data_IF_407238929085
#
_entry.id   IF_407238929085
#
_cell.length_a   1.000
_cell.length_b   1.000
_cell.length_c   1.000
_cell.angle_alpha   90.00
_cell.angle_beta   90.00
_cell.angle_gamma   90.00
#
_symmetry.space_group_name_H-M   'P 1'
#
loop_
_entity.id
_entity.type
_entity.pdbx_description
1 polymer ?
#
# COMPACT_ATOMS: atom_id res chain seq x y z
N UNK A 1 -12.18 -21.81 4.95
CA UNK A 1 -11.31 -21.20 3.92
C UNK A 1 -11.06 -21.74 2.88
N UNK A 2 -10.42 -20.65 1.86
CA UNK A 2 -9.99 -21.36 0.43
C UNK A 2 -8.36 -20.87 0.07
N UNK A 3 -7.77 -21.98 1.30
CA UNK A 3 -6.17 -21.59 1.16
C UNK A 3 -5.78 -22.06 -0.21
N UNK A 4 -6.37 -22.98 -0.74
CA UNK A 4 -5.68 -23.42 -1.92
C UNK A 4 -6.82 -24.07 -2.61
N UNK A 5 -6.70 -23.83 -4.19
CA UNK A 5 -7.91 -23.82 -5.66
C UNK A 5 -6.76 -24.93 -5.75
N UNK A 6 -7.50 -26.31 -6.10
CA UNK A 6 -7.43 -27.26 -6.85
C UNK A 6 -7.72 -27.44 -8.57
N UNK A 7 -6.65 -26.93 -9.47
CA UNK A 7 -7.07 -26.91 -10.66
C UNK A 7 -6.59 -28.54 -11.13
N UNK A 8 -7.30 -29.64 -10.98
CA UNK A 8 -6.88 -31.10 -11.27
C UNK A 8 -5.71 -31.43 -10.07
N UNK A 9 -4.28 -32.00 -10.68
CA UNK A 9 -3.39 -31.64 -10.46
C UNK A 9 -2.70 -31.06 -9.40
N UNK A 10 -2.95 -29.98 -9.94
CA UNK A 10 -1.90 -28.68 -9.42
C UNK A 10 -2.66 -27.68 -8.32
N UNK A 11 -2.27 -27.96 -7.21
CA UNK A 11 -2.50 -26.93 -5.88
C UNK A 11 -2.45 -25.30 -5.95
N UNK A 12 -3.04 -24.73 -6.39
CA UNK A 12 -2.29 -23.69 -6.17
C UNK A 12 -3.18 -22.19 -5.09
N UNK A 13 -1.70 -21.56 -4.55
CA UNK A 13 -1.74 -21.30 -3.53
C UNK A 13 -3.38 -19.67 -4.01
N UNK A 14 -4.08 -19.84 -3.22
CA UNK A 14 -5.29 -18.51 -3.37
C UNK A 14 -5.08 -17.70 -2.97
N UNK A 15 -4.06 -16.82 -1.84
CA UNK A 15 -3.91 -16.00 -1.23
C UNK A 15 -2.62 -15.21 -2.62
N UNK A 16 -1.86 -15.63 -2.88
CA UNK A 16 -1.24 -15.06 -3.83
C UNK A 16 -2.04 -15.05 -5.22
N UNK A 17 -3.06 -15.80 -5.53
CA UNK A 17 -3.08 -15.63 -6.79
C UNK A 17 -3.97 -14.29 -6.82
N UNK A 18 -5.00 -14.07 -5.26
CA UNK A 18 -5.80 -12.57 -5.25
C UNK A 18 -4.54 -11.70 -5.37
N UNK A 19 -3.68 -11.30 -4.57
CA UNK A 19 -2.48 -10.39 -4.49
C UNK A 19 -2.40 -10.09 -6.07
N UNK A 20 -1.61 -11.06 -6.77
CA UNK A 20 -1.44 -11.08 -8.67
C UNK A 20 -2.34 -10.30 -9.07
N UNK A 21 -3.81 -10.53 -9.13
CA UNK A 21 -4.75 -10.03 -9.40
C UNK A 21 -5.19 -8.64 -9.24
N UNK A 22 -4.56 -8.74 -7.72
CA UNK A 22 -5.41 -7.00 -7.29
C UNK A 22 -3.72 -6.09 -7.98
N UNK A 23 -2.72 -6.63 -7.98
CA UNK A 23 -1.47 -5.76 -8.55
C UNK A 23 -2.00 -5.42 -10.19
N UNK A 24 -2.65 -6.35 -11.08
CA UNK A 24 -2.80 -6.62 -12.18
C UNK A 24 -4.08 -5.74 -12.66
N UNK A 25 -4.80 -5.97 -12.09
CA UNK A 25 -5.98 -4.63 -11.78
C UNK A 25 -5.77 -3.08 -11.59
N UNK A 26 -4.87 -3.65 -10.35
CA UNK A 26 -4.28 -1.79 -9.76
C UNK A 26 -3.41 -1.43 -10.92
N UNK A 27 -2.61 -2.05 -11.22
CA UNK A 27 -1.26 -1.37 -12.62
C UNK A 27 -2.28 -1.39 -13.65
N UNK A 28 -3.31 -2.04 -14.13
CA UNK A 28 -4.58 -1.57 -15.38
C UNK A 28 -5.12 -0.17 -15.06
N UNK A 29 -5.44 -0.10 -13.41
CA UNK A 29 -5.95 1.10 -13.29
C UNK A 29 -5.35 2.44 -13.10
N UNK A 30 -4.29 2.26 -12.71
CA UNK A 30 -3.44 3.27 -12.64
C UNK A 30 -2.67 3.73 -14.10
N UNK A 31 -2.38 2.96 -15.14
CA UNK A 31 -1.98 3.05 -16.46
C UNK A 31 -3.17 4.10 -17.05
N UNK A 32 -4.29 3.56 -16.92
CA UNK A 32 -5.20 4.44 -17.71
C UNK A 32 -5.25 5.74 -16.88
N UNK A 33 -5.17 6.05 -16.05
CA UNK A 33 -5.55 7.32 -14.93
C UNK A 33 -3.99 7.95 -14.94
N UNK A 34 -2.86 7.34 -15.94
CA UNK A 34 -1.65 7.88 -15.66
C UNK A 34 -1.35 9.30 -16.75
N UNK A 35 -2.42 9.23 -17.55
CA UNK A 35 -2.29 10.50 -18.05
C UNK A 35 -2.75 12.04 -17.49
N UNK A 36 -3.45 12.13 -16.78
CA UNK A 36 -4.15 12.78 -15.18
C UNK A 36 -2.52 13.74 -14.17
N UNK A 37 -1.79 12.43 -14.43
CA UNK A 37 -0.43 13.09 -13.78
C UNK A 37 0.65 13.39 -14.69
N UNK A 38 0.61 13.79 -15.99
CA UNK A 38 1.31 13.96 -16.91
C UNK A 38 2.45 12.52 -17.31
N UNK A 39 1.40 11.78 -17.09
CA UNK A 39 2.96 10.25 -17.14
C UNK A 39 2.00 9.02 -18.02
N UNK A 40 2.95 8.71 -18.77
CA UNK A 40 2.26 7.27 -19.85
C UNK A 40 2.04 6.02 -18.67
N UNK A 41 1.15 5.11 -19.57
CA UNK A 41 0.54 4.01 -19.36
C UNK A 41 1.88 2.99 -19.06
N UNK A 42 2.90 3.30 -20.03
CA UNK A 42 3.73 2.40 -20.56
C UNK A 42 5.43 3.22 -19.03
N UNK A 43 5.08 3.93 -18.75
CA UNK A 43 5.51 4.79 -17.99
C UNK A 43 5.23 3.51 -16.24
N UNK A 44 4.14 3.92 -16.29
CA UNK A 44 3.51 2.96 -14.93
C UNK A 44 3.94 1.25 -14.86
N UNK A 45 4.00 1.01 -15.86
CA UNK A 45 4.06 -0.70 -16.20
C UNK A 45 5.40 -0.77 -15.99
N UNK A 46 6.29 0.24 -16.45
CA UNK A 46 7.56 0.20 -16.46
C UNK A 46 8.30 -0.06 -14.90
N UNK A 47 7.66 1.29 -13.96
CA UNK A 47 8.37 1.43 -12.91
C UNK A 47 7.68 0.51 -11.72
N UNK A 48 6.44 0.10 -12.60
CA UNK A 48 5.58 -1.15 -11.02
C UNK A 48 6.41 -2.28 -11.51
N UNK A 49 7.08 -2.66 -12.55
CA UNK A 49 7.49 -4.28 -12.69
C UNK A 49 9.04 -3.43 -12.28
N UNK A 50 10.18 -2.78 -12.39
CA UNK A 50 10.70 -2.46 -11.67
C UNK A 50 11.08 -2.62 -10.02
N UNK A 51 10.24 -2.00 -9.72
CA UNK A 51 9.66 -1.91 -7.96
C UNK A 51 9.42 -3.10 -7.68
N UNK A 52 8.49 -3.90 -8.01
CA UNK A 52 8.36 -4.96 -7.93
C UNK A 52 8.95 -6.37 -8.12
N UNK A 53 10.24 -5.79 -8.83
CA UNK A 53 11.61 -6.51 -9.18
C UNK A 53 12.21 -6.66 -7.95
N UNK A 54 12.95 -5.20 -7.98
CA UNK A 54 13.54 -4.98 -6.67
C UNK A 54 13.14 -4.82 -4.97
N UNK A 55 12.04 -5.11 -4.74
CA UNK A 55 11.24 -5.17 -3.98
C UNK A 55 11.04 -6.63 -3.17
N UNK A 56 10.73 -7.47 -4.43
CA UNK A 56 10.98 -8.89 -4.13
C UNK A 56 12.22 -9.60 -3.51
N UNK A 57 13.58 -9.04 -4.16
CA UNK A 57 14.95 -9.24 -4.05
C UNK A 57 15.04 -8.78 -3.04
N UNK A 58 14.60 -7.27 -2.79
CA UNK A 58 14.83 -6.41 -1.30
C UNK A 58 14.62 -6.65 -0.21
N UNK A 59 13.29 -7.35 -0.10
CA UNK A 59 12.64 -8.13 1.10
C UNK A 59 13.47 -9.48 1.36
N UNK A 60 14.03 -10.24 0.26
CA UNK A 60 14.79 -11.36 0.25
C UNK A 60 16.13 -11.27 1.45
N UNK A 61 16.72 -10.15 0.39
CA UNK A 61 17.62 -9.70 1.02
C UNK A 61 17.78 -9.12 2.71
N UNK A 62 16.60 -8.21 3.21
CA UNK A 62 16.52 -8.02 4.23
C UNK A 62 15.89 -8.80 5.17
N UNK A 63 15.37 -9.95 4.72
CA UNK A 63 15.16 -11.57 5.89
C UNK A 63 16.69 -12.09 6.13
N UNK A 64 17.31 -12.07 5.20
CA UNK A 64 18.28 -12.97 5.31
C UNK A 64 19.28 -11.73 6.06
N UNK A 65 19.71 -10.44 6.07
CA UNK A 65 20.77 -9.87 6.75
C UNK A 65 19.88 -10.08 8.15
N UNK A 66 18.63 -10.00 8.71
CA UNK A 66 18.24 -10.33 9.47
C UNK A 66 18.34 -11.76 10.38
N UNK A 67 18.60 -12.72 9.55
CA UNK A 67 18.40 -14.00 9.92
C UNK A 67 19.94 -14.45 9.68
N UNK A 68 20.69 -13.40 9.70
CA UNK A 68 22.60 -13.81 8.97
C UNK A 68 22.83 -15.14 9.74
N UNK A 69 22.49 -15.62 10.90
CA UNK A 69 23.61 -16.69 11.80
C UNK A 69 22.86 -18.29 10.85
N UNK A 70 21.34 -17.73 10.83
CA UNK A 70 20.69 -19.18 10.12
C UNK A 70 21.35 -19.64 8.36
N UNK A 71 21.63 -18.34 7.73
CA UNK A 71 22.39 -18.88 6.13
C UNK A 71 23.64 -18.98 6.14
N UNK A 72 24.35 -18.60 7.17
CA UNK A 72 25.66 -19.05 7.33
C UNK A 72 25.82 -20.60 7.11
N UNK A 73 24.95 -21.24 7.58
CA UNK A 73 25.56 -22.44 7.73
C UNK A 73 24.34 -23.20 6.51
N UNK A 74 24.08 -22.81 5.46
CA UNK A 74 23.25 -23.16 4.62
C UNK A 74 23.24 -22.14 3.52
N UNK A 75 23.97 -21.44 2.83
CA UNK A 75 23.79 -20.00 1.79
C UNK A 75 22.83 -20.38 0.69
N UNK A 76 22.95 -21.58 0.25
CA UNK A 76 22.14 -21.33 -1.03
C UNK A 76 20.43 -21.55 -0.68
N UNK A 77 20.41 -21.51 0.58
CA UNK A 77 18.64 -21.33 0.83
C UNK A 77 17.83 -19.48 0.76
N UNK A 78 18.97 -19.27 0.33
CA UNK A 78 19.14 -17.44 -0.39
C UNK A 78 18.25 -17.65 -0.94
N UNK A 79 18.43 -18.86 -2.22
CA UNK A 79 17.68 -19.27 -3.41
C UNK A 79 15.99 -19.87 -3.45
N UNK A 80 16.23 -20.53 -2.11
CA UNK A 80 14.88 -21.15 -2.28
C UNK A 80 13.75 -21.06 -2.27
N UNK A 81 13.00 -20.80 -3.03
CA UNK A 81 11.18 -21.01 -3.05
C UNK A 81 10.15 -20.87 -1.82
N UNK A 82 11.32 -20.96 -1.14
CA UNK A 82 9.93 -20.50 -0.05
C UNK A 82 9.44 -19.11 0.40
N UNK A 83 8.13 -19.14 0.35
CA UNK A 83 7.63 -18.10 0.89
C UNK A 83 8.22 -17.17 2.19
N UNK A 84 8.16 -17.95 2.99
CA UNK A 84 8.31 -17.91 4.32
C UNK A 84 9.51 -16.41 4.23
N UNK A 85 10.40 -17.30 3.65
CA UNK A 85 11.71 -16.40 4.22
C UNK A 85 11.54 -14.98 3.27
N UNK A 86 10.95 -14.04 3.36
CA UNK A 86 11.02 -12.70 2.84
C UNK A 86 10.15 -12.21 3.91
N UNK A 87 10.84 -10.45 4.14
CA UNK A 87 10.69 -9.65 4.99
C UNK A 87 10.07 -8.53 4.09
N UNK A 88 8.52 -8.34 4.30
CA UNK A 88 7.46 -7.41 4.06
C UNK A 88 7.60 -6.23 3.87
N UNK A 89 7.96 -5.35 4.73
CA UNK A 89 9.01 -4.10 5.27
C UNK A 89 10.09 -4.01 4.44
N UNK A 90 11.45 -4.48 4.31
CA UNK A 90 12.48 -4.82 3.74
C UNK A 90 11.91 -4.73 2.25
N UNK A 91 10.83 -5.42 1.53
CA UNK A 91 10.84 -5.37 0.45
C UNK A 91 10.12 -4.19 -0.27
N UNK A 92 9.15 -3.45 0.56
CA UNK A 92 8.64 -2.10 0.29
C UNK A 92 9.44 -1.20 0.22
N UNK A 93 10.38 -0.90 0.97
CA UNK A 93 11.69 -0.02 1.28
C UNK A 93 12.12 0.01 -0.04
N UNK A 94 12.77 -1.23 -0.32
CA UNK A 94 13.45 -1.09 -1.61
C UNK A 94 12.67 -0.87 -2.91
N UNK A 95 11.61 -1.29 -2.53
CA UNK A 95 10.48 -1.39 -4.16
C UNK A 95 10.42 0.37 -4.12
N UNK A 96 10.16 1.35 -3.08
CA UNK A 96 9.78 3.01 -2.78
C UNK A 96 11.35 3.49 -3.07
N UNK A 97 12.09 2.71 -2.79
CA UNK A 97 13.77 3.08 -2.99
C UNK A 97 13.81 3.41 -4.68
N UNK A 98 13.83 1.84 -5.07
CA UNK A 98 13.83 2.04 -6.74
C UNK A 98 12.68 2.58 -7.65
N UNK A 99 11.76 2.77 -6.94
CA UNK A 99 10.69 3.97 -7.91
C UNK A 99 11.75 4.90 -7.80
N UNK A 100 11.45 5.56 -6.75
CA UNK A 100 12.08 6.76 -6.86
C UNK A 100 13.33 7.18 -7.53
N UNK A 101 14.18 6.41 -7.13
CA UNK A 101 15.38 6.18 -8.54
C UNK A 101 15.12 5.93 -9.86
N UNK A 102 14.54 5.62 -9.85
CA UNK A 102 14.01 5.38 -11.53
C UNK A 102 13.28 6.57 -11.86
N UNK A 103 12.04 7.24 -11.31
CA UNK A 103 11.62 8.82 -11.57
C UNK A 103 12.56 9.66 -11.85
N UNK A 104 13.58 9.56 -10.68
CA UNK A 104 14.42 10.62 -11.16
C UNK A 104 15.52 10.23 -11.97
N UNK A 105 16.11 9.60 -12.30
CA UNK A 105 17.11 8.88 -13.80
C UNK A 105 15.92 9.25 -14.73
N UNK A 106 14.71 9.29 -14.72
CA UNK A 106 13.78 9.65 -16.21
C UNK A 106 13.68 11.01 -16.55
N UNK A 107 13.67 11.95 -14.95
CA UNK A 107 13.84 13.47 -15.14
C UNK A 107 11.92 13.45 -14.89
N UNK A 108 11.05 12.86 -13.92
CA UNK A 108 10.39 12.85 -13.49
C UNK A 108 9.98 13.35 -12.42
N UNK A 109 8.84 13.93 -12.13
CA UNK A 109 8.36 14.48 -11.47
C UNK A 109 8.08 13.26 -9.98
N UNK A 110 8.46 13.29 -8.90
CA UNK A 110 8.18 12.17 -7.82
C UNK A 110 7.15 12.01 -7.25
N UNK A 111 6.51 13.02 -7.39
CA UNK A 111 5.20 13.51 -6.34
C UNK A 111 3.77 13.06 -7.15
N UNK A 112 4.12 13.58 -8.36
CA UNK A 112 3.25 12.79 -9.47
C UNK A 112 2.91 11.48 -9.77
N UNK A 113 4.54 10.84 -10.16
CA UNK A 113 4.97 9.65 -10.15
C UNK A 113 4.14 8.55 -8.86
N UNK A 114 4.57 8.98 -7.48
CA UNK A 114 3.67 8.46 -6.29
C UNK A 114 2.42 8.62 -6.64
N UNK A 115 2.19 9.56 -6.57
CA UNK A 115 0.09 9.61 -6.96
C UNK A 115 -0.53 9.15 -7.73
N UNK A 116 0.21 9.05 -9.16
CA UNK A 116 -0.21 7.98 -10.25
C UNK A 116 -0.11 6.23 -9.46
N UNK A 117 0.80 6.04 -8.98
CA UNK A 117 0.86 4.84 -8.54
C UNK A 117 -0.36 4.61 -7.04
N UNK A 118 -1.09 5.49 -6.27
CA UNK A 118 -1.96 4.93 -5.13
C UNK A 118 -2.97 4.48 -5.64
N UNK A 119 -3.76 4.17 -6.75
CA UNK A 119 -4.73 3.87 -7.30
C UNK A 119 -4.36 2.28 -7.21
N UNK A 120 -3.01 2.04 -7.93
CA UNK A 120 -2.67 0.47 -7.73
C UNK A 120 -2.38 -0.22 -6.11
N UNK A 121 -2.20 0.84 -5.38
CA UNK A 121 -1.52 0.74 -4.12
C UNK A 121 -2.77 0.23 -3.97
N UNK A 122 -4.11 1.05 -3.78
CA UNK A 122 -5.23 1.00 -2.69
C UNK A 122 -6.10 -0.34 -3.22
N UNK A 123 -6.14 -0.68 -4.74
CA UNK A 123 -6.42 -1.81 -5.16
C UNK A 123 -5.52 -3.19 -4.30
N UNK A 124 -4.45 -3.12 -4.16
CA UNK A 124 -3.19 -4.17 -3.93
C UNK A 124 -4.11 -4.20 -2.32
N UNK A 125 -4.25 -2.98 -1.44
CA UNK A 125 -4.82 -3.26 0.00
C UNK A 125 -6.06 -3.76 0.08
N UNK A 126 -6.56 -3.55 -0.79
CA UNK A 126 -7.90 -4.62 -0.55
C UNK A 126 -7.80 -6.18 -1.12
N UNK A 127 -6.97 -6.42 -2.31
CA UNK A 127 -6.53 -7.68 -2.78
C UNK A 127 -5.70 -8.54 -1.16
N UNK A 128 -4.91 -7.31 -0.80
CA UNK A 128 -4.24 -7.89 0.71
C UNK A 128 -5.48 -8.27 1.74
N UNK A 129 -6.44 -7.83 2.26
CA UNK A 129 -7.60 -7.89 2.89
C UNK A 129 -7.88 -9.28 2.47
N UNK A 130 -8.78 -9.65 1.20
CA UNK A 130 -9.22 -10.43 0.90
C UNK A 130 -8.39 -12.37 0.59
N UNK A 131 -6.70 -11.98 0.29
CA UNK A 131 -6.08 -12.70 0.50
C UNK A 131 -5.90 -13.20 1.66
N UNK A 132 -5.73 -12.37 2.79
CA UNK A 132 -5.79 -12.83 4.36
C UNK A 132 -6.62 -13.57 4.70
N UNK A 133 -8.17 -13.07 4.54
CA UNK A 133 -9.40 -13.96 4.30
C UNK A 133 -9.50 -15.41 3.32
N UNK A 134 -8.70 -15.34 2.42
CA UNK A 134 -8.31 -16.86 2.03
C UNK A 134 -7.41 -17.59 2.66
N UNK A 135 -6.46 -17.15 3.38
CA UNK A 135 -5.59 -18.10 3.93
C UNK A 135 -6.18 -18.38 5.25
N UNK A 136 -7.04 -17.26 5.93
CA UNK A 136 -7.42 -17.61 7.38
C UNK A 136 -6.39 -16.59 8.45
N UNK A 137 -5.05 -16.01 7.96
CA UNK A 137 -3.89 -14.78 8.57
C UNK A 137 -4.62 -13.74 8.80
N UNK A 138 -4.04 -13.23 9.53
CA UNK A 138 -4.45 -11.65 10.04
C UNK A 138 -6.06 -11.85 10.87
N UNK A 139 -5.88 -12.64 11.92
CA UNK A 139 -7.25 -12.55 12.65
C UNK A 139 -7.21 -11.70 13.56
N UNK A 140 -8.47 -11.81 14.05
CA UNK A 140 -8.89 -10.73 15.22
C UNK A 140 -8.70 -11.79 16.51
N UNK A 141 -8.59 -10.48 17.57
CA UNK A 141 -8.72 -11.35 18.72
C UNK A 141 -10.22 -11.98 18.74
N UNK A 142 -10.67 -13.25 20.05
CA UNK A 142 -11.96 -13.75 20.11
C UNK A 142 -12.76 -12.26 20.43
N UNK A 143 -14.41 -12.96 20.08
CA UNK A 143 -15.59 -11.68 19.98
C UNK A 143 -16.40 -12.54 20.03
N UNK A 144 -17.62 -12.18 20.95
CA UNK A 144 -18.86 -13.10 21.12
C UNK A 144 -19.82 -11.80 20.04
N UNK A 145 -19.61 -11.18 19.29
CA UNK A 145 -20.11 -10.44 18.22
C UNK A 145 -21.29 -11.32 17.27
N UNK A 146 -22.01 -10.88 16.61
CA UNK A 146 -23.35 -11.69 15.85
C UNK A 146 -22.46 -11.73 14.44
N UNK A 147 -21.28 -11.06 14.06
CA UNK A 147 -20.39 -11.13 12.92
C UNK A 147 -19.25 -11.79 13.15
N UNK A 148 -18.65 -12.31 14.42
CA UNK A 148 -17.73 -12.47 14.69
C UNK A 148 -17.82 -14.16 13.55
N UNK A 149 -16.02 -14.43 12.88
CA UNK A 149 -16.05 -15.62 12.10
C UNK A 149 -15.14 -16.65 13.08
N UNK A 150 -15.74 -17.82 12.58
CA UNK A 150 -15.34 -18.65 13.86
C UNK A 150 -14.03 -19.65 12.80
N UNK A 151 -12.91 -18.98 13.53
CA UNK A 151 -11.41 -19.72 13.03
C UNK A 151 -11.22 -20.62 14.09
N UNK A 152 -11.21 -21.85 13.51
CA UNK A 152 -10.15 -22.92 14.68
C UNK A 152 -11.41 -23.01 16.02
N UNK A 153 -12.69 -22.88 15.62
CA UNK A 153 -13.56 -23.25 17.08
C UNK A 153 -13.51 -21.83 17.78
N UNK A 154 -13.39 -20.98 17.33
CA UNK A 154 -13.36 -19.78 18.30
C UNK A 154 -14.09 -18.46 17.52
N UNK A 155 -14.93 -17.66 17.98
CA UNK A 155 -15.66 -16.49 16.69
C UNK A 155 -14.39 -15.61 17.17
N UNK A 156 -14.04 -15.14 16.23
CA UNK A 156 -13.06 -14.19 16.17
C UNK A 156 -13.88 -12.94 15.50
N UNK A 157 -12.53 -11.58 15.71
CA UNK A 157 -13.24 -10.67 15.06
C UNK A 157 -12.56 -10.43 13.52
N UNK A 158 -13.28 -10.72 12.59
CA UNK A 158 -13.00 -11.14 11.23
C UNK A 158 -12.32 -10.08 10.73
N UNK A 159 -10.93 -9.30 11.08
CA UNK A 159 -9.94 -8.07 10.74
C UNK A 159 -9.55 -8.51 9.13
N UNK A 160 -10.21 -9.69 8.53
CA UNK A 160 -9.72 -9.73 6.82
C UNK A 160 -10.41 -8.80 6.63
N UNK A 161 -11.88 -9.07 6.78
CA UNK A 161 -13.33 -8.27 6.14
C UNK A 161 -12.73 -7.11 6.45
N UNK A 162 -12.45 -6.39 7.86
CA UNK A 162 -12.40 -5.15 8.44
C UNK A 162 -11.53 -4.35 7.26
N UNK A 163 -10.21 -5.13 7.59
CA UNK A 163 -9.17 -4.83 6.40
C UNK A 163 -9.11 -4.26 4.93
N UNK A 164 -9.84 -5.54 4.08
CA UNK A 164 -10.67 -5.07 3.05
C UNK A 164 -11.75 -3.78 2.61
N UNK A 165 -12.81 -4.10 4.08
CA UNK A 165 -13.59 -2.34 3.83
C UNK A 165 -12.87 -1.52 4.10
N UNK A 166 -11.71 -0.99 5.13
CA UNK A 166 -11.23 0.06 5.47
C UNK A 166 -10.23 0.50 4.19
N UNK A 167 -9.80 -0.66 3.24
CA UNK A 167 -9.12 -0.55 1.80
C UNK A 167 -9.98 0.00 1.01
N UNK A 168 -11.18 -0.26 0.80
CA UNK A 168 -12.16 0.15 -0.02
C UNK A 168 -12.73 1.29 0.26
N UNK A 169 -12.55 1.74 1.51
CA UNK A 169 -12.82 2.74 2.04
C UNK A 169 -11.73 4.17 1.72
N UNK A 170 -10.28 3.75 1.68
CA UNK A 170 -9.50 4.24 1.44
C UNK A 170 -9.57 4.78 0.18
N UNK A 171 -9.60 3.75 -0.67
CA UNK A 171 -9.30 3.78 -2.47
C UNK A 171 -10.58 4.90 -3.02
N UNK A 172 -11.64 4.50 -2.56
CA UNK A 172 -13.02 5.03 -2.75
C UNK A 172 -12.51 6.79 -2.79
N UNK A 173 -11.83 7.06 -1.06
CA UNK A 173 -11.38 8.74 -0.90
C UNK A 173 -10.21 8.70 -1.75
N UNK A 174 -9.74 8.32 -2.27
CA UNK A 174 -8.24 8.58 -3.39
C UNK A 174 -8.57 8.34 -4.48
N UNK A 175 -9.76 7.98 -4.89
CA UNK A 175 -9.79 7.58 -6.49
C UNK A 175 -10.08 8.55 -7.58
N UNK A 176 -9.23 8.49 -8.62
CA UNK A 176 -9.24 9.23 -9.61
C UNK A 176 -10.33 9.87 -9.70
N UNK A 177 -11.17 11.08 -10.25
CA UNK A 177 -12.36 11.83 -10.66
C UNK A 177 -11.94 12.61 -11.78
N UNK A 178 -13.29 13.50 -12.22
CA UNK A 178 -13.13 13.83 -13.76
C UNK A 178 -12.74 15.86 -13.20
N UNK A 179 -11.77 16.41 -13.91
CA UNK A 179 -11.48 17.64 -13.96
C UNK A 179 -10.90 17.90 -12.38
N UNK A 180 -9.68 18.47 -11.96
CA UNK A 180 -8.95 18.75 -11.32
C UNK A 180 -8.85 18.60 -9.59
N UNK A 181 -9.83 17.13 -9.84
CA UNK A 181 -9.75 16.59 -8.43
C UNK A 181 -9.54 15.50 -8.48
N UNK A 182 -8.57 15.15 -7.76
CA UNK A 182 -7.84 13.16 -7.35
C UNK A 182 -8.81 13.40 -5.83
N UNK A 183 -9.60 12.34 -5.90
CA UNK A 183 -10.28 11.93 -4.63
C UNK A 183 -11.28 12.87 -3.99
N UNK A 184 -11.84 12.09 -3.38
CA UNK A 184 -13.18 13.35 -2.74
C UNK A 184 -12.43 14.52 -2.02
N UNK A 185 -11.45 14.65 -1.60
CA UNK A 185 -10.66 15.98 -0.89
C UNK A 185 -9.86 16.99 -2.03
N UNK A 186 -10.16 16.24 -3.11
CA UNK A 186 -9.47 17.08 -4.31
C UNK A 186 -7.95 17.66 -3.65
N UNK A 187 -7.40 16.18 -3.26
CA UNK A 187 -5.85 16.29 -2.96
C UNK A 187 -4.90 16.22 -4.34
N UNK A 188 -5.63 15.73 -5.18
CA UNK A 188 -5.20 15.80 -6.91
C UNK A 188 -4.88 17.09 -7.71
N UNK A 189 -5.39 18.38 -6.79
CA UNK A 189 -4.90 19.60 -7.32
C UNK A 189 -3.10 20.08 -6.92
N UNK A 190 -2.69 19.61 -6.48
CA UNK A 190 -1.21 19.26 -6.34
C UNK A 190 -0.41 18.25 -5.85
N UNK A 191 1.04 18.18 -6.96
CA UNK A 191 1.78 17.48 -6.72
C UNK A 191 1.56 16.59 -5.64
N UNK A 192 1.48 15.31 -4.91
CA UNK A 192 2.60 14.02 -3.95
C UNK A 192 0.73 14.95 -3.10
N UNK A 193 0.06 14.85 -3.51
CA UNK A 193 -1.19 15.64 -2.48
C UNK A 193 -1.78 14.11 -2.04
N UNK A 194 -2.32 13.14 -3.55
CA UNK A 194 -2.99 11.89 -3.46
C UNK A 194 -2.12 10.51 -2.23
N UNK A 195 -0.94 10.44 -2.40
CA UNK A 195 0.12 10.09 -2.20
C UNK A 195 0.00 10.06 -0.60
N UNK A 196 0.22 11.50 0.02
CA UNK A 196 0.33 12.04 1.05
C UNK A 196 -1.01 11.35 1.84
N UNK A 197 -2.34 12.04 0.99
CA UNK A 197 -3.38 11.00 1.88
C UNK A 197 -3.56 10.07 1.53
N UNK A 198 -3.16 9.00 0.94
CA UNK A 198 -3.91 7.45 0.70
C UNK A 198 -2.57 7.28 2.19
N UNK A 199 -1.57 7.90 2.13
CA UNK A 199 -0.36 7.56 3.57
C UNK A 199 -1.34 7.59 4.55
N UNK A 200 -1.96 8.93 4.82
CA UNK A 200 -2.53 9.26 6.23
C UNK A 200 -3.34 7.98 6.18
N UNK A 201 -4.57 7.77 5.47
CA UNK A 201 -5.92 7.24 5.18
C UNK A 201 -5.57 5.88 5.77
N UNK A 202 -4.47 5.64 4.73
CA UNK A 202 -4.16 3.83 5.31
C UNK A 202 -3.87 4.00 6.89
N UNK A 203 -2.42 4.74 7.32
CA UNK A 203 -2.31 4.85 8.46
C UNK A 203 -3.84 5.05 9.42
N UNK A 204 -4.42 5.70 9.18
CA UNK A 204 -5.85 5.44 10.37
C UNK A 204 -6.74 4.64 10.37
N UNK A 205 -6.51 3.91 8.87
CA UNK A 205 -7.39 2.40 9.11
C UNK A 205 -6.67 1.29 9.35
N UNK A 206 -5.25 1.34 9.87
CA UNK A 206 -4.33 0.42 10.23
C UNK A 206 -4.49 0.61 11.81
N UNK A 207 -4.33 2.15 12.48
CA UNK A 207 -4.39 2.08 13.76
C UNK A 207 -6.00 1.49 14.15
N UNK A 208 -7.19 1.49 13.69
CA UNK A 208 -8.10 0.84 14.22
C UNK A 208 -8.26 -0.30 14.11
N UNK A 209 -7.68 -0.94 12.84
CA UNK A 209 -7.35 -2.45 12.50
C UNK A 209 -6.94 -3.22 13.68
N UNK A 210 -5.85 -2.55 13.76
CA UNK A 210 -4.74 -2.60 14.95
C UNK A 210 -5.62 -3.24 16.25
N UNK A 211 -6.67 -2.62 16.72
CA UNK A 211 -7.48 -2.63 17.89
C UNK A 211 -8.02 -3.89 17.90
N UNK A 212 -8.23 -4.87 17.08
CA UNK A 212 -9.21 -5.90 17.01
C UNK A 212 -7.87 -7.34 16.63
N UNK A 213 -6.72 -6.57 15.81
CA UNK A 213 -5.86 -7.50 15.84
C UNK A 213 -5.54 -9.37 17.51
N UNK A 214 -5.58 -10.22 16.70
CA UNK A 214 -4.79 -10.93 17.90
C UNK A 214 -3.73 -10.89 17.85
N UNK A 215 -2.69 -11.39 16.99
CA UNK A 215 -1.00 -11.12 16.92
C UNK A 215 -0.97 -9.78 16.69
N UNK A 216 0.42 -8.71 17.61
CA UNK A 216 0.67 -8.03 17.73
C UNK A 216 2.49 -7.87 18.02
N UNK A 217 3.10 -7.34 16.47
CA UNK A 217 4.70 -7.14 17.56
C UNK A 217 4.39 -5.84 18.17
N UNK A 218 5.09 -6.31 19.71
CA UNK A 218 5.70 -5.62 20.73
C UNK A 218 6.41 -4.70 20.71
N UNK A 219 6.66 -3.76 20.76
CA UNK A 219 7.78 -2.48 20.87
C UNK A 219 7.66 -2.94 23.07
N UNK A 220 9.05 -2.92 23.69
CA UNK A 220 9.22 -2.95 24.77
C UNK A 220 8.20 -3.61 25.95
N UNK A 221 7.73 -4.90 24.74
CA UNK A 221 6.43 -5.63 26.00
C UNK A 221 5.24 -5.33 25.93
N UNK A 222 4.58 -3.98 25.60
CA UNK A 222 3.12 -3.30 26.02
C UNK A 222 3.13 -2.31 24.82
N UNK A 223 4.37 -1.71 23.81
CA UNK A 223 3.26 -0.73 22.95
C UNK A 223 3.45 -1.88 21.50
N UNK A 224 2.01 -1.74 20.76
CA UNK A 224 1.86 -1.89 19.74
C UNK A 224 2.88 -1.80 18.13
N UNK A 225 3.89 -2.13 18.35
CA UNK A 225 4.52 -1.22 16.90
C UNK A 225 4.00 -0.92 15.93
N UNK A 226 2.75 -1.44 15.33
CA UNK A 226 1.89 -1.01 14.25
C UNK A 226 1.29 0.29 14.39
N UNK A 227 0.68 0.17 15.99
CA UNK A 227 0.04 1.56 16.48
C UNK A 227 1.08 2.57 16.39
N UNK A 228 2.58 2.37 16.85
CA UNK A 228 2.89 3.71 16.88
C UNK A 228 3.68 3.85 15.32
N UNK A 229 3.87 3.18 14.54
CA UNK A 229 4.27 3.68 13.41
C UNK A 229 3.53 4.33 12.62
N UNK A 230 2.16 3.61 12.64
CA UNK A 230 0.83 3.85 11.78
C UNK A 230 0.41 5.37 12.59
N UNK A 231 0.59 6.14 14.11
CA UNK A 231 0.65 7.36 14.55
C UNK A 231 2.00 8.49 13.75
N UNK A 232 2.97 7.94 13.40
CA UNK A 232 3.78 8.35 13.23
C UNK A 232 3.58 9.12 11.56
N UNK A 233 3.44 8.00 10.72
CA UNK A 233 2.70 7.86 9.36
C UNK A 233 1.52 9.04 9.29
N UNK A 234 0.68 9.13 10.12
CA UNK A 234 -0.81 9.71 9.78
C UNK A 234 -0.23 11.27 9.85
N UNK A 235 0.77 11.59 11.21
CA UNK A 235 1.06 13.02 11.47
C UNK A 235 1.74 13.56 10.57
N UNK A 236 2.62 12.75 9.79
CA UNK A 236 3.50 13.06 8.61
C UNK A 236 2.62 13.67 7.12
N UNK A 237 1.74 12.41 7.16
CA UNK A 237 0.50 12.33 6.01
C UNK A 237 -0.09 13.60 5.81
N UNK A 238 -1.00 13.94 6.94
CA UNK A 238 -1.77 15.06 7.76
C UNK A 238 -0.76 16.14 7.58
N UNK A 239 0.40 16.21 8.30
CA UNK A 239 1.28 17.57 7.75
C UNK A 239 1.71 17.71 6.45
N UNK A 240 2.10 16.70 5.47
CA UNK A 240 2.14 17.25 4.23
C UNK A 240 1.18 17.53 3.40
N UNK A 241 -0.18 17.01 3.68
CA UNK A 241 -1.69 17.37 2.98
C UNK A 241 -1.61 18.50 3.52
N UNK A 242 -1.73 19.02 4.44
CA UNK A 242 -1.92 20.30 5.06
C UNK A 242 -1.31 21.65 4.99
N UNK A 243 0.18 21.18 4.74
CA UNK A 243 0.85 22.13 3.82
C UNK A 243 0.42 22.15 2.71
N UNK A 244 -0.14 21.26 1.95
CA UNK A 244 -0.55 21.30 0.48
C UNK A 244 -2.14 22.07 -0.08
N UNK A 245 -2.40 22.24 1.08
CA UNK A 245 -3.94 22.86 1.18
C UNK A 245 -4.11 24.27 1.66
N UNK A 246 -2.95 25.13 2.45
CA UNK A 246 -3.07 25.95 2.90
C UNK A 246 -2.13 27.08 2.00
N UNK A 247 -1.55 26.95 1.21
CA UNK A 247 -1.50 27.87 -0.23
C UNK A 247 -2.31 28.10 -1.38
N UNK A 248 -3.45 27.54 -1.05
CA UNK A 248 -4.29 27.88 -2.32
C UNK A 248 -4.88 28.96 -2.34
N UNK A 249 -4.87 29.84 -1.40
CA UNK A 249 -5.43 31.01 -0.81
C UNK A 249 -4.73 32.20 -1.44
N UNK A 250 -3.59 32.13 -2.20
CA UNK A 250 -2.83 33.23 -3.02
C UNK A 250 -3.56 33.54 -4.20
N UNK A 251 -4.31 34.72 -4.65
CA UNK A 251 -5.07 34.87 -5.94
C UNK A 251 -3.25 35.16 -6.79
N UNK A 252 -3.64 33.85 -8.13
CA UNK A 252 -3.04 34.65 -8.97
C UNK A 252 -2.77 36.44 -9.50
N UNK A 253 -1.92 37.27 -8.65
CA UNK A 253 -2.11 38.81 -9.03
C UNK A 253 -2.08 38.90 -10.50
N UNK A 254 -3.78 39.51 -11.07
CA UNK A 254 -4.01 39.98 -12.06
C UNK A 254 -3.08 40.72 -12.52
N UNK A 255 -2.70 40.33 -14.19
CA UNK A 255 -1.75 41.24 -14.70
C UNK A 255 -2.02 42.63 -15.01
N UNK A 256 -1.38 43.35 -13.90
CA UNK A 256 -1.68 44.93 -13.57
C UNK A 256 -1.44 45.93 -15.17
N UNK A 257 -2.31 46.36 -15.77
CA UNK A 257 -3.08 47.22 -17.00
C UNK A 257 -2.00 47.72 -17.19
N UNK A 258 -1.38 47.41 -18.45
CA UNK A 258 -0.06 48.39 -19.14
C UNK A 258 -1.04 49.27 -20.02
N UNK A 259 -1.46 50.36 -19.16
CA UNK A 259 -1.96 51.83 -19.55
C UNK A 259 -1.01 52.30 -20.65
N UNK A 260 -1.03 52.22 -21.57
CA UNK A 260 -0.39 52.92 -23.14
C UNK A 260 -0.66 54.56 -23.02
N UNK A 261 0.09 55.38 -22.48
CA UNK A 261 0.11 56.75 -22.78
C UNK A 261 1.15 56.82 -23.83
#
# INVERSE_FOLDING_TARGET
MLPTLQLGPLSIQTPGLILLAALWIGVSQAGRHAPKFGLSSVMIDNITLVGLLVGIVGGRASYVLQNLPAFTRAPLNIIALNPELFDVWGGLLAAALAVLIYTQRKGLGWAETFDALMPAAAVVMVGLGLSHLAAGSAYGRPTDLPWGLNLWGVPRHPTQVYETLLALGVGILIWPREAGKLGVFGWGVRPGGVFWGFLALSALARIVLETFLAEQTLWLGWLPAGQVIAWGILAVGVFAVGRRLVFVDEPLSEPTGVTNG
#
